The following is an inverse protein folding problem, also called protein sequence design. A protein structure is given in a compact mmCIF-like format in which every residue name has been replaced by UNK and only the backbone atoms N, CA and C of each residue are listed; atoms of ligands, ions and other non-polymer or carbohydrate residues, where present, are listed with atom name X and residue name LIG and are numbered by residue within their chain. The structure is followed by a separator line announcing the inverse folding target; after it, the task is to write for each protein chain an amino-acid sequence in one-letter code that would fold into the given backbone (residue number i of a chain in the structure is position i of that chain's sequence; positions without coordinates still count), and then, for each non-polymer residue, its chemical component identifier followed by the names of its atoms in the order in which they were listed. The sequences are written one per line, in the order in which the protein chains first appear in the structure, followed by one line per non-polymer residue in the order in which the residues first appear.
data_IF_142508538636
#
_entry.id   IF_142508538636
#
_cell.length_a   1.000
_cell.length_b   1.000
_cell.length_c   1.000
_cell.angle_alpha   90.00
_cell.angle_beta   90.00
_cell.angle_gamma   90.00
#
_symmetry.space_group_name_H-M   'P 1'
#
loop_
_entity.id
_entity.type
_entity.pdbx_description
1 polymer ?
#
# COMPACT_ATOMS: atom_id res chain seq x y z
N UNK A 1 10.50 26.71 37.80
CA UNK A 1 10.59 25.67 37.26
C UNK A 1 8.97 25.55 36.50
N UNK A 2 9.30 26.40 35.59
CA UNK A 2 8.11 26.37 34.90
C UNK A 2 7.94 25.22 34.13
N UNK A 3 6.64 24.48 33.87
CA UNK A 3 6.64 23.41 32.77
C UNK A 3 5.90 23.52 31.65
N UNK A 4 6.68 23.50 30.48
CA UNK A 4 6.50 24.11 29.45
C UNK A 4 5.55 23.15 28.57
N UNK A 5 3.96 23.25 29.18
CA UNK A 5 2.66 22.59 28.23
C UNK A 5 3.03 22.36 26.83
N UNK A 6 3.44 21.19 26.71
CA UNK A 6 3.68 21.23 25.00
C UNK A 6 2.33 21.02 24.37
N UNK A 7 2.22 22.26 23.93
CA UNK A 7 0.36 22.17 22.82
C UNK A 7 0.88 21.17 22.26
N UNK A 8 0.41 20.15 22.17
CA UNK A 8 0.50 18.74 20.82
C UNK A 8 -0.55 19.48 19.61
N UNK A 9 0.35 19.55 18.47
CA UNK A 9 -0.43 20.14 17.11
C UNK A 9 -2.22 19.46 17.28
N UNK A 10 -3.02 20.43 16.71
CA UNK A 10 -4.29 19.04 16.17
C UNK A 10 -3.98 18.39 15.04
N UNK A 11 -5.62 17.72 14.78
CA UNK A 11 -5.11 16.62 13.78
C UNK A 11 -5.04 17.29 12.78
N UNK A 12 -5.52 18.51 12.28
CA UNK A 12 -5.04 19.96 10.98
C UNK A 12 -3.78 19.77 11.01
N UNK A 13 -2.83 20.90 12.00
CA UNK A 13 -1.62 21.41 11.65
C UNK A 13 -0.97 20.16 12.14
N UNK A 14 -0.94 18.75 12.20
CA UNK A 14 -0.24 17.48 11.42
C UNK A 14 -0.24 17.39 10.30
N UNK A 15 -1.37 17.55 9.41
CA UNK A 15 -1.81 17.42 8.39
C UNK A 15 -0.75 18.19 7.19
N UNK A 16 -0.35 19.30 7.60
CA UNK A 16 0.17 20.55 6.90
C UNK A 16 1.79 20.37 6.87
N UNK A 17 2.43 19.56 7.95
CA UNK A 17 3.79 19.22 8.16
C UNK A 17 4.31 18.50 7.09
N UNK A 18 5.51 19.21 6.14
CA UNK A 18 5.60 18.60 5.26
C UNK A 18 6.16 16.93 5.55
N UNK A 19 5.66 15.55 4.38
CA UNK A 19 6.93 14.64 4.91
C UNK A 19 7.42 14.10 4.16
N UNK A 20 9.03 13.34 4.16
CA UNK A 20 9.86 13.14 3.49
C UNK A 20 10.18 11.86 3.15
N UNK A 21 9.71 10.75 4.27
CA UNK A 21 9.51 9.50 3.93
C UNK A 21 8.23 8.74 4.08
N UNK A 22 8.45 7.52 3.68
CA UNK A 22 7.14 6.61 3.65
C UNK A 22 7.43 5.27 4.04
N UNK A 23 6.76 4.35 5.07
CA UNK A 23 6.88 3.44 5.61
C UNK A 23 5.50 2.74 4.93
N UNK A 24 6.42 1.66 4.21
CA UNK A 24 5.33 0.46 3.54
C UNK A 24 5.46 -0.76 3.42
N UNK A 25 3.94 -1.04 4.28
CA UNK A 25 2.94 -2.10 5.03
C UNK A 25 2.43 -3.15 3.66
N UNK A 26 3.11 -3.97 2.98
CA UNK A 26 2.37 -4.59 2.29
C UNK A 26 2.76 -6.29 2.58
N UNK A 27 2.54 -6.84 3.97
CA UNK A 27 2.38 -7.68 4.43
C UNK A 27 1.29 -7.26 5.57
N UNK A 28 0.10 -7.72 4.96
CA UNK A 28 -1.15 -7.43 6.08
C UNK A 28 -1.31 -8.05 6.96
N UNK A 29 0.02 -8.98 7.70
CA UNK A 29 0.07 -9.64 9.64
C UNK A 29 0.63 -8.42 10.06
N UNK A 30 1.22 -7.46 9.06
CA UNK A 30 2.16 -6.56 9.86
C UNK A 30 1.52 -4.56 9.90
N UNK A 31 0.49 -4.83 9.41
CA UNK A 31 -0.07 -3.35 8.98
C UNK A 31 -0.02 -2.73 10.26
N UNK A 32 -0.23 -1.45 10.85
CA UNK A 32 -0.37 -0.78 11.62
C UNK A 32 -1.55 -0.97 12.32
N UNK A 33 -1.96 -0.95 13.62
CA UNK A 33 -3.50 -0.61 14.13
C UNK A 33 -3.69 0.55 13.87
N UNK A 34 -4.50 1.21 13.65
CA UNK A 34 -5.25 2.55 13.37
C UNK A 34 -4.47 3.48 14.80
N UNK A 35 -4.49 3.09 15.85
CA UNK A 35 -4.62 3.77 17.41
C UNK A 35 -3.26 3.88 17.12
N UNK A 36 -1.91 3.34 16.03
CA UNK A 36 -0.48 3.46 16.39
C UNK A 36 0.16 4.27 15.17
N UNK A 37 -0.88 4.14 14.22
CA UNK A 37 -0.84 5.39 12.99
C UNK A 37 0.11 6.78 13.24
N UNK A 38 -0.89 7.63 14.42
CA UNK A 38 -0.39 8.80 15.00
C UNK A 38 0.74 8.63 15.62
N UNK A 39 1.62 7.45 15.96
CA UNK A 39 3.09 7.50 17.12
C UNK A 39 4.06 7.71 15.86
N UNK A 40 3.53 7.07 14.80
CA UNK A 40 4.35 7.21 13.20
C UNK A 40 5.12 8.86 13.53
N UNK A 41 6.60 9.15 13.31
CA UNK A 41 7.00 10.06 12.93
C UNK A 41 6.04 11.39 12.47
N UNK A 42 6.24 12.67 12.43
CA UNK A 42 5.42 13.34 12.11
C UNK A 42 5.67 13.66 10.31
N UNK A 43 7.05 12.95 10.07
CA UNK A 43 7.16 13.48 8.68
C UNK A 43 7.10 12.06 7.58
N UNK A 44 7.15 10.76 8.42
CA UNK A 44 6.35 9.99 7.64
C UNK A 44 5.26 10.04 7.35
N UNK A 45 5.12 9.32 5.96
CA UNK A 45 3.69 9.09 5.07
C UNK A 45 3.27 7.01 5.00
N UNK A 46 2.24 6.52 5.44
CA UNK A 46 2.01 5.15 5.30
C UNK A 46 1.40 4.75 4.01
N UNK A 47 2.10 3.42 3.60
CA UNK A 47 1.83 3.07 2.29
C UNK A 47 1.14 1.56 3.04
N UNK A 48 0.50 1.45 2.53
CA UNK A 48 -0.90 0.01 2.53
C UNK A 48 -0.59 -0.60 0.99
N UNK A 49 -0.83 -2.26 1.00
CA UNK A 49 -0.51 -3.26 0.16
C UNK A 49 -0.53 -4.30 0.52
N UNK A 50 -0.67 -5.26 -0.91
CA UNK A 50 -0.29 -6.34 -0.57
C UNK A 50 0.25 -7.44 -1.65
N UNK A 51 1.30 -7.22 -1.30
CA UNK A 51 2.88 -8.08 -2.33
C UNK A 51 2.06 -9.43 -2.85
N UNK A 52 2.30 -9.48 -4.17
CA UNK A 52 1.80 -10.09 -4.61
C UNK A 52 2.51 -11.60 -4.54
N UNK A 53 3.58 -11.73 -3.95
CA UNK A 53 3.68 -12.94 -3.22
C UNK A 53 3.01 -13.61 -2.39
N UNK A 54 2.41 -12.85 -1.80
CA UNK A 54 0.88 -12.89 -0.85
C UNK A 54 0.12 -13.87 -1.20
N UNK A 55 -0.25 -13.85 -2.75
CA UNK A 55 -1.77 -14.22 -3.13
C UNK A 55 -1.57 -16.02 -2.91
N UNK A 56 -1.03 -16.10 -2.36
CA UNK A 56 -0.92 -17.44 -2.05
C UNK A 56 -1.22 -17.98 -1.12
N UNK A 57 -0.61 -17.18 0.30
CA UNK A 57 -0.15 -17.14 1.73
C UNK A 57 -1.80 -17.01 1.90
N UNK A 58 -2.72 -15.17 1.58
CA UNK A 58 -4.19 -15.41 1.80
C UNK A 58 -4.89 -16.32 0.98
N UNK A 59 -5.92 -17.24 2.13
CA UNK A 59 -7.46 -17.05 1.42
C UNK A 59 -7.91 -15.81 1.20
N UNK A 60 -9.21 -16.41 0.58
CA UNK A 60 -10.26 -15.29 0.28
C UNK A 60 -10.42 -14.51 1.21
N UNK A 61 -10.51 -15.19 3.06
CA UNK A 61 -11.10 -14.55 3.84
C UNK A 61 -9.91 -13.81 4.48
N UNK A 62 -8.86 -13.54 4.62
CA UNK A 62 -7.61 -13.22 4.73
C UNK A 62 -7.45 -11.84 3.90
N UNK A 63 -7.76 -12.04 2.48
CA UNK A 63 -7.84 -10.85 2.07
C UNK A 63 -8.76 -9.94 2.34
N UNK A 64 -10.13 -10.37 2.48
CA UNK A 64 -10.97 -9.52 2.97
C UNK A 64 -10.88 -9.00 4.21
N UNK A 65 -10.05 -9.85 5.00
CA UNK A 65 -9.71 -8.61 6.49
C UNK A 65 -8.55 -8.11 6.02
N UNK A 66 -7.36 -8.14 5.01
CA UNK A 66 -6.62 -6.75 5.07
C UNK A 66 -7.34 -5.89 4.83
N UNK A 67 -8.38 -6.50 3.35
CA UNK A 67 -8.99 -4.98 2.70
C UNK A 67 -10.11 -4.52 3.40
N UNK A 68 -10.77 -4.80 4.75
CA UNK A 68 -11.06 -4.43 5.81
C UNK A 68 -10.32 -3.32 6.42
N UNK A 69 -9.45 -3.58 6.95
CA UNK A 69 -8.26 -3.11 7.55
C UNK A 69 -7.61 -1.84 6.75
N UNK A 70 -7.28 -2.48 5.57
CA UNK A 70 -6.54 -1.25 4.64
C UNK A 70 -7.90 -0.29 4.55
N UNK A 71 -9.50 -0.34 4.32
CA UNK A 71 -10.18 0.59 4.50
C UNK A 71 -10.43 1.13 5.60
N UNK A 72 -10.24 0.94 6.94
CA UNK A 72 -10.29 2.02 8.08
C UNK A 72 -9.37 2.47 7.85
N UNK A 73 -7.89 2.05 7.68
CA UNK A 73 -7.02 3.20 7.30
C UNK A 73 -7.05 4.12 6.37
N UNK A 74 -7.50 3.80 5.43
CA UNK A 74 -7.69 4.91 4.19
C UNK A 74 -7.84 6.16 4.99
N UNK A 75 -8.79 6.23 5.99
CA UNK A 75 -9.43 7.37 6.87
C UNK A 75 -8.91 7.97 7.69
N UNK A 76 -7.21 7.41 7.27
CA UNK A 76 -6.11 8.58 8.19
C UNK A 76 -5.62 9.40 7.14
N UNK A 77 -5.13 11.15 7.41
CA UNK A 77 -4.21 11.75 6.47
C UNK A 77 -3.15 11.44 6.72
N UNK A 78 -2.55 10.53 7.23
CA UNK A 78 -1.07 9.63 7.42
C UNK A 78 -1.32 9.01 5.82
N UNK A 79 -2.37 7.90 5.76
CA UNK A 79 -2.46 7.48 4.54
C UNK A 79 -2.21 7.99 3.23
N UNK A 80 -1.12 8.31 2.45
CA UNK A 80 -0.62 8.86 1.40
C UNK A 80 -0.31 8.12 0.04
N UNK A 81 0.22 6.48 0.01
CA UNK A 81 0.85 5.29 -1.00
C UNK A 81 0.15 4.42 -0.56
N UNK A 82 -0.33 3.84 -1.94
CA UNK A 82 -1.05 2.57 -1.96
C UNK A 82 -0.13 1.77 -2.75
N UNK A 83 -0.17 0.59 -2.13
CA UNK A 83 1.10 -0.29 -2.65
C UNK A 83 1.85 -0.62 -0.92
N UNK A 84 2.32 -1.49 -1.49
CA UNK A 84 3.07 -2.44 -3.10
C UNK A 84 2.23 -3.31 -3.30
N UNK A 85 1.49 -3.05 -4.11
CA UNK A 85 0.80 -4.28 -5.26
C UNK A 85 1.08 -4.71 -6.52
N UNK A 86 0.89 -5.76 -7.34
CA UNK A 86 0.86 -5.90 -8.78
C UNK A 86 1.08 -7.35 -9.13
N UNK A 87 2.31 -7.44 -9.81
CA UNK A 87 2.66 -9.19 -10.22
C UNK A 87 3.68 -9.63 -9.94
N UNK A 88 4.23 -10.93 -9.50
CA UNK A 88 5.14 -11.61 -9.03
C UNK A 88 5.73 -12.80 -9.88
N UNK A 89 5.68 -12.39 -11.20
CA UNK A 89 6.27 -13.74 -12.46
C UNK A 89 7.38 -14.95 -12.33
N UNK A 90 8.23 -14.73 -11.10
CA UNK A 90 8.93 -15.71 -10.54
C UNK A 90 7.99 -17.00 -9.76
N UNK A 91 7.07 -16.17 -9.28
CA UNK A 91 6.21 -17.51 -8.93
C UNK A 91 5.41 -18.45 -10.28
N UNK A 92 5.45 -19.58 -9.82
CA UNK A 92 4.98 -20.56 -10.61
C UNK A 92 3.49 -19.94 -11.76
N UNK A 93 3.60 -19.95 -12.75
CA UNK A 93 2.19 -19.75 -13.62
C UNK A 93 0.77 -20.02 -13.07
N UNK A 94 0.87 -21.03 -12.30
CA UNK A 94 -0.22 -21.24 -11.77
C UNK A 94 -1.21 -20.78 -10.30
N UNK A 95 0.04 -20.04 -10.13
CA UNK A 95 -0.12 -18.93 -9.18
C UNK A 95 -0.50 -17.69 -9.62
N UNK A 96 -0.59 -17.05 -10.74
CA UNK A 96 -0.42 -15.84 -11.25
C UNK A 96 -1.99 -15.03 -11.08
N UNK A 97 -3.18 -16.04 -11.34
CA UNK A 97 -4.44 -15.61 -11.50
C UNK A 97 -4.82 -15.56 -9.75
N UNK A 98 -4.29 -15.72 -9.09
CA UNK A 98 -4.61 -15.64 -7.75
C UNK A 98 -3.99 -14.18 -7.43
N UNK A 99 -2.85 -13.59 -7.97
CA UNK A 99 -2.22 -12.39 -7.64
C UNK A 99 -2.97 -11.06 -8.62
N UNK A 100 -3.70 -11.81 -9.91
CA UNK A 100 -4.73 -10.50 -10.66
C UNK A 100 -5.85 -10.55 -9.58
N UNK A 101 -6.29 -11.97 -9.49
CA UNK A 101 -7.52 -11.80 -8.67
C UNK A 101 -7.88 -10.66 -6.88
N UNK A 102 -6.32 -10.64 -6.72
CA UNK A 102 -6.09 -9.72 -5.63
C UNK A 102 -6.04 -8.64 -6.04
N UNK A 103 -5.32 -8.11 -7.05
CA UNK A 103 -5.49 -6.60 -7.52
C UNK A 103 -6.64 -6.19 -8.12
N UNK A 104 -7.73 -7.07 -8.81
CA UNK A 104 -8.52 -6.78 -8.74
C UNK A 104 -9.83 -6.44 -7.93
N UNK A 105 -9.28 -7.31 -6.32
CA UNK A 105 -10.36 -6.87 -5.58
C UNK A 105 -9.45 -5.63 -4.39
N UNK A 106 -8.23 -5.54 -4.51
CA UNK A 106 -7.79 -4.02 -3.81
C UNK A 106 -7.79 -2.67 -4.41
N UNK A 107 -7.74 -2.66 -5.62
CA UNK A 107 -7.97 -1.49 -6.80
C UNK A 107 -8.78 -0.64 -6.58
N UNK A 108 -10.51 -1.49 -6.40
CA UNK A 108 -11.17 -0.33 -6.50
C UNK A 108 -11.43 0.60 -5.00
N UNK A 109 -10.53 0.68 -3.95
CA UNK A 109 -9.80 1.16 -3.07
C UNK A 109 -9.00 2.70 -3.03
N UNK A 110 -8.57 2.56 -4.40
CA UNK A 110 -7.80 3.62 -4.89
C UNK A 110 -8.80 4.98 -5.17
N UNK A 111 -8.02 5.86 -4.56
CA UNK A 111 -8.63 7.30 -4.67
C UNK A 111 -7.35 8.35 -5.07
N UNK A 112 -7.89 9.58 -5.61
CA UNK A 112 -6.72 10.37 -6.40
C UNK A 112 -6.00 11.09 -5.48
N UNK A 113 -6.21 10.85 -4.36
CA UNK A 113 -5.27 11.46 -3.09
C UNK A 113 -4.09 10.21 -2.94
N UNK A 114 -4.42 9.71 -3.11
CA UNK A 114 -3.28 8.21 -3.23
C UNK A 114 -2.42 7.65 -4.17
N UNK A 115 -0.98 8.02 -4.08
CA UNK A 115 0.30 7.38 -4.81
C UNK A 115 0.19 5.99 -5.03
N UNK A 116 0.09 5.36 -6.21
CA UNK A 116 -0.38 4.21 -6.39
C UNK A 116 1.48 3.52 -6.90
N UNK A 117 1.82 2.60 -6.03
CA UNK A 117 3.56 1.77 -6.32
C UNK A 117 2.82 0.27 -6.40
N UNK A 118 3.01 0.36 -7.94
CA UNK A 118 3.23 -1.12 -8.20
C UNK A 118 4.49 -1.78 -8.39
N UNK A 119 4.61 -3.13 -7.78
CA UNK A 119 5.63 -4.24 -7.82
C UNK A 119 5.33 -4.90 -9.26
N UNK A 120 6.26 -4.82 -10.16
CA UNK A 120 6.68 -5.98 -11.40
C UNK A 120 7.72 -6.65 -11.01
N UNK A 121 7.96 -7.87 -11.28
CA UNK A 121 8.55 -8.38 -11.19
C UNK A 121 8.84 -9.77 -11.85
N UNK A 122 10.16 -10.28 -12.62
CA UNK A 122 10.00 -11.57 -12.88
C UNK A 122 9.29 -11.90 -14.50
N UNK A 123 9.40 -10.62 -15.11
CA UNK A 123 9.09 -10.82 -16.53
C UNK A 123 9.92 -11.17 -17.32
N UNK A 124 10.35 -12.11 -18.50
CA UNK A 124 11.50 -12.15 -19.46
C UNK A 124 11.35 -10.48 -20.07
N UNK A 125 12.65 -10.16 -19.67
CA UNK A 125 12.65 -8.42 -20.20
C UNK A 125 12.69 -7.60 -18.85
N UNK A 126 12.67 -8.07 -17.91
CA UNK A 126 12.88 -7.10 -16.49
C UNK A 126 14.34 -6.80 -16.22
N UNK A 127 15.44 -7.06 -17.51
CA UNK A 127 16.39 -6.44 -17.38
C UNK A 127 16.76 -5.23 -17.89
N UNK A 128 15.83 -4.39 -17.82
CA UNK A 128 15.71 -3.32 -18.31
C UNK A 128 15.45 -3.29 -19.83
N UNK A 129 15.36 -4.31 -20.03
CA UNK A 129 15.43 -3.86 -21.84
C UNK A 129 14.42 -4.75 -22.73
N UNK A 130 13.27 -2.91 -22.67
CA UNK A 130 12.11 -2.93 -23.77
C UNK A 130 10.85 -3.05 -23.17
N UNK A 131 10.02 -2.05 -23.00
CA UNK A 131 8.80 -1.78 -22.90
C UNK A 131 7.67 -2.48 -23.93
N UNK A 132 6.77 -3.09 -23.43
CA UNK A 132 5.55 -3.38 -24.02
C UNK A 132 4.80 -2.35 -24.75
N UNK A 133 4.72 -2.57 -26.16
CA UNK A 133 4.36 -1.61 -26.61
C UNK A 133 2.54 -1.91 -27.19
N UNK A 134 1.79 -0.90 -26.00
CA UNK A 134 0.23 -1.60 -26.27
C UNK A 134 -0.38 -1.49 -27.82
N UNK A 135 -0.79 -2.26 -28.65
CA UNK A 135 -1.30 -2.43 -29.95
C UNK A 135 -3.15 -2.64 -29.40
N UNK A 136 -3.56 -1.06 -29.91
CA UNK A 136 -5.10 -1.13 -29.55
C UNK A 136 -5.56 -1.96 -30.44
N UNK A 137 -6.51 -2.68 -30.42
CA UNK A 137 -6.93 -3.52 -31.09
C UNK A 137 -8.46 -2.67 -31.23
N UNK A 138 -8.66 -2.30 -32.72
CA UNK A 138 -9.70 -1.76 -33.68
C UNK A 138 -10.64 -2.39 -33.79
#
# INVERSE_FOLDING_TARGET
MEEHDGCSPSREEKANIPRWGVSIYCDPDTYPMDQHVPDLPQYISVGLGIHPRHALKYSVTLVNQAVKTFQNLLGNPCMAVFGEVGLHHTEPIKCWAYQVEMLEKILPFLEDRHVLVIHCHGMEDDCGTEGFSCSSMS
#
